data_IF_231137637754
#
_entry.id   IF_231137637754
#
_cell.length_a   1.000
_cell.length_b   1.000
_cell.length_c   1.000
_cell.angle_alpha   90.00
_cell.angle_beta   90.00
_cell.angle_gamma   90.00
#
_symmetry.space_group_name_H-M   'P 1'
#
loop_
_entity.id
_entity.type
_entity.pdbx_description
1 polymer ?
#
# COMPACT_ATOMS: atom_id res chain seq x y z
N UNK A 1 -17.42 10.99 -1.25
CA UNK A 1 -16.48 10.37 -0.52
C UNK A 1 -15.06 10.88 -0.68
N UNK A 2 -14.59 11.23 0.16
CA UNK A 2 -12.83 11.66 0.50
C UNK A 2 -11.92 10.41 -0.08
N UNK A 3 -11.11 10.70 -1.19
CA UNK A 3 -9.85 10.12 -1.51
C UNK A 3 -9.14 10.41 -0.91
N UNK A 4 -7.95 9.71 -0.30
CA UNK A 4 -6.82 9.82 0.29
C UNK A 4 -5.66 8.78 -0.69
N UNK A 5 -4.70 10.21 -0.80
CA UNK A 5 -3.50 9.60 -1.59
C UNK A 5 -2.22 9.17 -0.03
N UNK A 6 -1.81 7.87 -0.21
CA UNK A 6 -0.82 6.81 0.26
C UNK A 6 0.55 6.86 -0.45
N UNK A 7 1.24 6.80 0.20
CA UNK A 7 2.86 6.32 -0.79
C UNK A 7 3.28 5.42 0.38
N UNK A 8 2.93 4.17 -0.13
CA UNK A 8 3.44 3.51 0.82
C UNK A 8 4.95 2.96 0.58
N UNK A 9 5.86 2.72 1.52
CA UNK A 9 7.04 2.59 1.01
C UNK A 9 7.42 1.14 1.98
N UNK A 10 8.13 0.21 1.50
CA UNK A 10 8.41 -1.32 2.21
C UNK A 10 9.74 -1.15 1.77
N UNK A 11 10.53 -2.06 3.13
CA UNK A 11 11.67 -2.86 3.45
C UNK A 11 12.16 -3.88 2.71
N UNK A 12 11.52 -4.08 1.77
CA UNK A 12 12.02 -5.50 1.18
C UNK A 12 11.69 -5.65 -0.17
N UNK A 13 13.05 -5.43 -1.29
CA UNK A 13 12.94 -5.41 -2.47
C UNK A 13 12.41 -7.17 -3.20
N UNK A 14 10.64 -7.13 -3.73
CA UNK A 14 10.31 -7.82 -4.78
C UNK A 14 10.68 -8.11 -5.26
N UNK A 15 10.43 -9.36 -6.13
CA UNK A 15 10.81 -9.76 -7.73
C UNK A 15 9.74 -9.20 -8.58
N UNK A 16 9.72 -9.53 -9.65
CA UNK A 16 8.41 -8.86 -10.46
C UNK A 16 7.15 -9.63 -10.11
N UNK A 17 7.63 -10.87 -10.13
CA UNK A 17 6.51 -12.11 -9.83
C UNK A 17 5.73 -11.53 -8.56
N UNK A 18 6.67 -11.37 -7.19
CA UNK A 18 6.27 -11.03 -6.31
C UNK A 18 4.99 -9.32 -6.33
N UNK A 19 5.69 -8.59 -6.84
CA UNK A 19 5.52 -7.22 -6.76
C UNK A 19 3.67 -7.39 -7.30
N UNK A 20 3.06 -8.54 -8.28
CA UNK A 20 1.99 -7.75 -8.72
C UNK A 20 1.17 -8.57 -7.66
N UNK A 21 1.65 -9.46 -6.44
CA UNK A 21 0.39 -10.14 -5.73
C UNK A 21 0.70 -9.23 -4.84
N UNK A 22 2.07 -8.30 -4.70
CA UNK A 22 1.60 -7.52 -3.41
C UNK A 22 0.64 -6.17 -3.78
N UNK A 23 0.89 -5.68 -5.38
CA UNK A 23 -0.14 -4.48 -5.67
C UNK A 23 -1.42 -5.20 -5.41
N UNK A 24 -1.97 -6.33 -5.87
CA UNK A 24 -3.28 -6.90 -5.73
C UNK A 24 -3.50 -6.91 -4.55
N UNK A 25 -2.65 -7.35 -3.43
CA UNK A 25 -3.40 -7.40 -2.07
C UNK A 25 -3.10 -6.07 -1.51
N UNK A 26 -2.67 -5.27 -1.66
CA UNK A 26 -2.49 -3.69 -1.01
C UNK A 26 -3.81 -2.82 -1.89
N UNK A 27 -3.69 -3.28 -3.32
CA UNK A 27 -5.55 -2.74 -3.85
C UNK A 27 -6.70 -3.22 -2.88
N UNK A 28 -6.70 -4.65 -2.58
CA UNK A 28 -7.59 -5.24 -1.64
C UNK A 28 -7.46 -5.06 -0.67
N UNK A 29 -6.84 -4.64 0.30
CA UNK A 29 -6.65 -3.92 1.75
C UNK A 29 -6.78 -2.53 1.78
N UNK A 30 -6.55 -1.77 0.91
CA UNK A 30 -6.94 -0.46 0.86
C UNK A 30 -8.29 -0.22 0.22
N UNK A 31 -9.31 -0.82 -0.18
CA UNK A 31 -9.90 -0.14 -1.12
C UNK A 31 -10.12 0.43 -1.84
N UNK A 32 -8.69 0.02 -2.62
CA UNK A 32 -8.13 1.05 -3.49
C UNK A 32 -8.83 1.56 -4.95
N UNK A 33 -8.81 3.05 -5.30
CA UNK A 33 -9.18 3.05 -6.76
C UNK A 33 -8.38 3.44 -7.85
N UNK A 34 -7.12 3.45 -7.01
CA UNK A 34 -5.87 3.55 -8.05
C UNK A 34 -4.86 3.23 -7.31
N UNK A 35 -3.84 2.48 -8.03
CA UNK A 35 -2.58 2.06 -7.74
C UNK A 35 -1.48 2.44 -8.53
N UNK A 36 -0.46 3.06 -8.25
CA UNK A 36 0.87 3.19 -9.43
C UNK A 36 2.28 2.64 -8.34
N UNK A 37 2.69 2.02 -9.07
CA UNK A 37 3.98 1.48 -8.83
C UNK A 37 5.12 2.04 -9.30
N UNK A 38 5.95 2.78 -8.36
CA UNK A 38 7.58 3.59 -8.82
C UNK A 38 8.45 3.12 -8.54
N UNK A 39 8.42 2.16 -8.28
CA UNK A 39 9.62 0.87 -7.96
C UNK A 39 9.64 -0.32 -7.11
N UNK A 40 10.55 -1.00 -6.85
CA UNK A 40 10.17 -2.30 -6.34
C UNK A 40 9.61 -2.27 -4.78
N UNK A 41 9.94 -0.96 -4.13
CA UNK A 41 9.50 -0.78 -2.92
C UNK A 41 8.44 0.60 -2.28
N UNK A 42 7.98 0.98 -3.25
CA UNK A 42 7.38 2.10 -3.52
C UNK A 42 5.87 2.17 -4.11
N UNK A 43 4.88 2.27 -3.58
CA UNK A 43 3.45 1.84 -4.40
C UNK A 43 3.04 3.43 -3.69
N UNK A 44 2.05 3.97 -4.81
CA UNK A 44 0.99 4.83 -4.89
C UNK A 44 -0.20 4.84 -4.29
N UNK A 45 -0.54 5.10 -3.41
CA UNK A 45 -2.38 4.11 -3.56
C UNK A 45 -3.47 5.23 -3.10
N UNK A 46 -4.07 5.30 -4.16
CA UNK A 46 -5.53 6.03 -4.31
C UNK A 46 -6.39 5.22 -3.45
N UNK A 47 -6.79 5.82 -2.69
CA UNK A 47 -7.89 5.00 -1.45
C UNK A 47 -8.72 6.04 -0.56
N UNK A 48 -9.99 5.38 -0.61
CA UNK A 48 -11.20 5.89 0.13
C UNK A 48 -11.26 6.02 1.76
N UNK A 49 -10.28 5.18 2.31
CA UNK A 49 -9.67 4.67 3.77
C UNK A 49 -9.02 5.81 4.43
N UNK A 50 -9.86 5.95 5.68
CA UNK A 50 -9.28 6.65 6.69
C UNK A 50 -7.84 6.16 7.60
N UNK A 51 -6.69 7.76 7.98
CA UNK A 51 -5.58 7.19 8.51
C UNK A 51 -5.92 6.15 9.61
N UNK A 52 -6.71 5.86 10.51
CA UNK A 52 -6.84 4.82 10.91
C UNK A 52 -7.35 3.50 10.72
N UNK A 53 -7.90 3.15 9.07
CA UNK A 53 -8.22 2.21 8.88
C UNK A 53 -6.29 1.78 7.77
N UNK A 54 -5.93 2.59 7.13
CA UNK A 54 -4.86 2.27 6.72
C UNK A 54 -3.79 1.78 7.64
N UNK A 55 -3.79 2.28 9.11
CA UNK A 55 -2.54 1.66 9.67
C UNK A 55 -3.17 0.12 9.90
N UNK A 56 -4.63 -0.22 10.00
CA UNK A 56 -4.96 -1.64 9.98
C UNK A 56 -4.44 -2.94 8.51
N UNK A 57 -4.63 -1.99 7.69
CA UNK A 57 -3.83 -2.56 6.69
C UNK A 57 -2.53 -2.68 6.13
N UNK A 58 -1.86 -1.46 6.77
CA UNK A 58 -0.40 -2.09 6.76
C UNK A 58 -0.09 -3.05 7.58
N UNK A 59 -0.53 -2.87 8.75
CA UNK A 59 -0.05 -3.78 9.67
C UNK A 59 -0.09 -5.73 9.11
N UNK A 60 -1.51 -5.72 8.89
CA UNK A 60 -1.78 -6.86 7.49
C UNK A 60 -0.88 -7.21 6.62
N UNK A 61 -0.40 -6.44 6.07
CA UNK A 61 0.31 -6.10 4.83
C UNK A 61 1.68 -6.47 5.41
N UNK A 62 2.03 -6.05 6.44
CA UNK A 62 3.26 -6.61 7.26
C UNK A 62 3.43 -8.02 7.77
N UNK A 63 2.57 -8.15 7.80
CA UNK A 63 1.98 -9.73 8.56
C UNK A 63 2.11 -10.53 7.21
N UNK A 64 1.78 -10.56 6.27
CA UNK A 64 1.36 -11.50 5.20
C UNK A 64 2.35 -11.24 4.69
N UNK A 65 3.35 -10.43 4.32
CA UNK A 65 4.77 -10.75 3.21
C UNK A 65 5.74 -10.49 3.98
N UNK A 66 5.62 -10.33 5.40
CA UNK A 66 6.84 -10.11 6.36
C UNK A 66 7.69 -9.25 6.12
N UNK A 67 7.17 -7.87 5.98
CA UNK A 67 8.06 -6.89 5.34
C UNK A 67 7.18 -5.71 5.81
N UNK A 68 8.10 -4.89 6.47
CA UNK A 68 7.90 -3.33 6.85
C UNK A 68 7.43 -2.51 5.57
N UNK A 69 5.64 -2.39 5.96
CA UNK A 69 5.04 -1.51 5.06
C UNK A 69 4.74 0.02 5.84
N UNK A 70 5.40 0.66 5.74
CA UNK A 70 4.76 2.40 6.16
C UNK A 70 4.15 3.24 4.92
N UNK A 71 2.89 4.05 5.86
CA UNK A 71 2.48 4.99 4.69
C UNK A 71 2.55 6.05 5.24
N UNK A 72 3.53 6.63 4.08
CA UNK A 72 2.78 8.23 4.18
C UNK A 72 1.92 8.88 3.74
N UNK A 73 1.30 9.67 4.51
CA UNK A 73 0.21 10.28 3.95
C UNK A 73 0.24 11.86 3.25
N UNK A 74 0.28 11.82 2.02
CA UNK A 74 0.43 13.04 0.88
C UNK A 74 -1.11 13.32 1.36
N UNK A 75 -1.89 14.31 1.74
CA UNK A 75 -2.86 14.96 2.08
C UNK A 75 -2.72 15.94 0.86
N UNK A 76 -3.72 15.62 -0.02
CA UNK A 76 -3.77 16.86 -1.08
C UNK A 76 -5.10 17.71 -0.53
#
# INVERSE_FOLDING_TARGET
MTTYLYVLSVKKTFSETELGTVKDEICRLFDCTEIEVSGATDFTVYTPLAPEQVKRALDELSKRFGADFRAGAKVH
#
